data_IF_858209540519
#
_entry.id   IF_858209540519
#
_cell.length_a   1.000
_cell.length_b   1.000
_cell.length_c   1.000
_cell.angle_alpha   90.00
_cell.angle_beta   90.00
_cell.angle_gamma   90.00
#
_symmetry.space_group_name_H-M   'P 1'
#
loop_
_entity.id
_entity.type
_entity.pdbx_description
1 polymer ?
#
# COMPACT_ATOMS: atom_id res chain seq x y z
N UNK A 1 -18.01 -14.42 -1.81
CA UNK A 1 -17.53 -13.98 -3.24
C UNK A 1 -18.70 -13.89 -4.23
N UNK A 2 -19.49 -14.14 -4.48
CA UNK A 2 -20.59 -13.21 -5.38
C UNK A 2 -21.02 -12.06 -4.64
N UNK A 3 -20.98 -11.84 -3.65
CA UNK A 3 -21.36 -10.25 -3.03
C UNK A 3 -20.14 -9.15 -3.63
N UNK A 4 -18.85 -9.73 -3.78
CA UNK A 4 -17.71 -8.91 -3.96
C UNK A 4 -18.01 -8.52 -5.66
N UNK A 5 -18.58 -9.78 -6.26
CA UNK A 5 -18.58 -9.69 -7.48
C UNK A 5 -19.91 -8.44 -7.89
N UNK A 6 -20.68 -8.65 -7.33
CA UNK A 6 -21.91 -7.66 -7.53
C UNK A 6 -21.51 -6.52 -7.16
N UNK A 7 -20.42 -6.30 -5.98
CA UNK A 7 -20.43 -4.92 -5.62
C UNK A 7 -19.27 -4.38 -6.46
N UNK A 8 -18.58 -5.00 -7.04
CA UNK A 8 -17.41 -4.52 -8.03
C UNK A 8 -18.10 -3.92 -9.43
N UNK A 9 -19.40 -4.62 -9.77
CA UNK A 9 -20.27 -4.75 -11.02
C UNK A 9 -20.91 -3.16 -11.08
N UNK A 10 -21.45 -3.20 -9.53
CA UNK A 10 -22.22 -1.64 -9.53
C UNK A 10 -21.10 -1.08 -9.20
N UNK A 11 -19.68 -0.32 -8.56
CA UNK A 11 -18.96 0.12 -8.40
C UNK A 11 -18.58 0.81 -10.31
N UNK A 12 -17.80 -0.32 -11.15
CA UNK A 12 -17.58 -0.02 -12.43
C UNK A 12 -19.30 0.67 -13.24
N UNK A 13 -20.25 0.81 -12.74
CA UNK A 13 -21.44 0.97 -13.20
C UNK A 13 -21.53 2.86 -12.49
N UNK A 14 -20.91 3.01 -11.74
CA UNK A 14 -20.63 4.21 -11.19
C UNK A 14 -21.80 4.36 -9.75
N UNK A 15 -21.72 3.02 -9.37
CA UNK A 15 -22.75 3.25 -7.90
C UNK A 15 -22.14 3.76 -6.98
N UNK A 16 -22.55 4.97 -6.91
CA UNK A 16 -21.52 5.99 -5.71
C UNK A 16 -22.09 5.11 -4.13
N UNK A 17 -23.21 4.82 -3.92
CA UNK A 17 -23.40 4.34 -2.65
C UNK A 17 -22.86 2.91 -2.00
N UNK A 18 -22.60 2.21 -3.31
CA UNK A 18 -21.69 0.68 -2.87
C UNK A 18 -19.93 0.96 -3.05
N UNK A 19 -19.74 2.00 -3.44
CA UNK A 19 -18.72 2.94 -3.61
C UNK A 19 -18.84 3.53 -2.13
N UNK A 20 -19.00 4.18 -1.93
CA UNK A 20 -19.34 4.66 0.11
C UNK A 20 -19.43 3.69 0.88
N UNK A 21 -20.30 2.36 0.59
CA UNK A 21 -20.10 1.27 1.32
C UNK A 21 -18.76 1.03 1.28
N UNK A 22 -17.84 0.47 0.52
CA UNK A 22 -17.02 -0.12 0.53
C UNK A 22 -15.53 1.01 1.10
N UNK A 23 -16.06 2.08 1.02
CA UNK A 23 -15.04 3.00 1.58
C UNK A 23 -15.02 3.32 3.18
N UNK A 24 -16.52 3.29 3.71
CA UNK A 24 -16.83 2.96 4.85
C UNK A 24 -16.37 1.39 5.91
N UNK A 25 -16.61 0.68 4.70
CA UNK A 25 -16.06 -1.09 5.83
C UNK A 25 -14.73 -1.48 5.40
N UNK A 26 -14.08 -0.64 4.93
CA UNK A 26 -12.21 -0.85 5.00
C UNK A 26 -11.30 0.35 5.12
N UNK A 27 -11.62 1.34 5.14
CA UNK A 27 -10.93 2.48 5.18
C UNK A 27 -9.85 2.84 6.65
N UNK A 28 -10.87 2.06 7.91
CA UNK A 28 -9.77 2.16 8.90
C UNK A 28 -9.26 0.97 8.97
N UNK A 29 -9.79 0.15 8.86
CA UNK A 29 -8.70 -1.42 8.95
C UNK A 29 -7.66 -0.42 8.11
N UNK A 30 -7.53 -0.39 6.60
CA UNK A 30 -6.94 -0.44 5.67
C UNK A 30 -5.86 0.77 6.58
N UNK A 31 -6.22 1.85 7.14
CA UNK A 31 -5.32 2.73 7.83
C UNK A 31 -4.28 2.14 8.66
N UNK A 32 -4.96 1.44 9.72
CA UNK A 32 -4.58 0.74 10.66
C UNK A 32 -3.33 -0.51 10.06
N UNK A 33 -3.56 -1.29 8.89
CA UNK A 33 -3.00 -1.98 8.05
C UNK A 33 -1.60 -1.19 7.54
N UNK A 34 -1.51 0.08 7.04
CA UNK A 34 -0.92 0.92 6.59
C UNK A 34 0.19 1.42 7.50
N UNK A 35 -0.38 1.75 8.72
CA UNK A 35 0.43 2.20 9.99
C UNK A 35 1.77 1.11 10.15
N UNK A 36 1.15 -0.68 9.96
CA UNK A 36 1.93 -1.29 10.26
C UNK A 36 3.61 -1.21 9.37
N UNK A 37 3.38 -0.63 8.36
CA UNK A 37 4.64 -0.51 7.10
C UNK A 37 5.02 1.06 7.57
N UNK A 38 4.83 2.13 7.73
CA UNK A 38 4.89 3.41 7.60
C UNK A 38 5.06 4.16 8.82
N UNK A 39 4.64 3.87 10.21
CA UNK A 39 4.51 3.87 11.41
C UNK A 39 4.10 5.36 11.79
N UNK A 40 3.56 5.56 10.44
CA UNK A 40 2.54 7.32 10.91
C UNK A 40 1.32 7.15 10.46
N UNK A 41 0.73 7.99 10.69
CA UNK A 41 -1.15 7.61 11.29
C UNK A 41 -1.61 8.09 9.73
N UNK A 42 -0.76 9.71 9.79
CA UNK A 42 -1.13 10.89 8.61
C UNK A 42 -0.61 10.34 7.19
N UNK A 43 0.57 9.51 7.00
CA UNK A 43 0.81 9.48 5.60
C UNK A 43 0.31 7.92 5.73
N UNK A 44 -0.27 6.99 6.55
CA UNK A 44 -0.85 5.95 6.94
C UNK A 44 -2.53 6.19 5.62
N UNK A 45 -3.51 7.10 5.97
CA UNK A 45 -3.98 7.93 5.61
C UNK A 45 -4.39 8.27 4.22
N UNK A 46 -2.87 8.94 3.91
CA UNK A 46 -2.41 9.58 2.86
C UNK A 46 -2.83 8.24 1.99
N UNK A 47 -1.89 7.12 2.05
CA UNK A 47 -1.71 6.58 1.44
C UNK A 47 -3.28 5.56 1.01
N UNK A 48 -4.33 5.28 1.89
CA UNK A 48 -5.49 4.69 1.92
C UNK A 48 -6.27 5.80 0.91
N UNK A 49 -6.38 7.18 1.18
CA UNK A 49 -7.20 7.84 0.54
C UNK A 49 -6.68 7.92 -0.99
N UNK A 50 -5.63 7.81 -1.49
CA UNK A 50 -5.07 7.97 -2.76
C UNK A 50 -5.74 6.70 -3.46
N UNK A 51 -5.71 6.11 -2.64
CA UNK A 51 -5.91 4.54 -3.62
C UNK A 51 -7.17 3.89 -3.50
N UNK A 52 -7.85 4.90 -2.37
CA UNK A 52 -9.77 4.94 -3.35
C UNK A 52 -10.40 5.79 -4.18
N UNK A 53 -9.14 6.79 -4.08
CA UNK A 53 -9.69 8.26 -5.11
C UNK A 53 -9.20 7.37 -6.49
N UNK A 54 -7.98 6.67 -6.59
CA UNK A 54 -7.75 5.87 -7.80
C UNK A 54 -8.84 4.62 -8.22
N UNK A 55 -9.01 4.17 -7.05
CA UNK A 55 -9.85 3.21 -7.31
C UNK A 55 -11.24 3.56 -7.77
N UNK A 56 -11.94 4.79 -7.94
CA UNK A 56 -13.20 5.04 -8.15
C UNK A 56 -12.72 5.57 -9.54
N UNK A 57 -11.70 6.49 -9.61
CA UNK A 57 -11.15 7.45 -10.61
C UNK A 57 -11.03 6.10 -11.84
N UNK A 58 -10.46 5.16 -11.60
CA UNK A 58 -10.11 4.26 -13.02
C UNK A 58 -11.04 2.71 -12.67
N UNK A 59 -12.54 2.73 -12.13
CA UNK A 59 -13.30 1.96 -12.17
C UNK A 59 -13.54 1.14 -13.29
N UNK A 60 -13.38 1.62 -14.21
CA UNK A 60 -14.17 0.80 -15.26
C UNK A 60 -12.87 -0.02 -15.56
N UNK A 61 -11.74 0.23 -15.07
CA UNK A 61 -10.73 -0.47 -15.62
C UNK A 61 -9.99 -1.64 -14.63
N UNK A 62 -11.05 -1.85 -13.52
CA UNK A 62 -11.07 -2.50 -12.11
C UNK A 62 -10.69 -4.20 -13.07
N UNK A 63 -9.84 -5.00 -12.56
CA UNK A 63 -9.67 -6.66 -13.24
C UNK A 63 -10.79 -7.25 -12.21
N UNK A 64 -11.38 -8.40 -13.00
CA UNK A 64 -12.01 -9.56 -11.60
C UNK A 64 -11.30 -10.22 -11.47
N UNK A 65 -11.45 -10.06 -9.58
CA UNK A 65 -10.52 -10.64 -9.04
C UNK A 65 -11.77 -11.15 -7.21
N UNK A 66 -10.94 -12.54 -7.21
CA UNK A 66 -11.95 -13.40 -6.43
C UNK A 66 -12.43 -13.14 -4.97
N UNK A 67 -11.33 -11.80 -4.05
CA UNK A 67 -11.32 -11.35 -3.06
C UNK A 67 -10.96 -9.49 -3.44
N UNK A 68 -12.35 -8.66 -2.54
CA UNK A 68 -12.08 -7.46 -2.88
C UNK A 68 -11.14 -6.83 -1.82
N UNK A 69 -11.21 -7.90 -0.84
CA UNK A 69 -10.52 -7.42 0.55
C UNK A 69 -9.03 -7.37 0.52
N UNK A 70 -8.58 -8.71 -0.52
CA UNK A 70 -7.14 -9.21 -0.55
C UNK A 70 -6.81 -8.33 -1.80
N UNK A 71 -7.74 -7.84 -2.45
CA UNK A 71 -7.15 -6.42 -3.44
C UNK A 71 -6.73 -5.20 -2.93
N UNK A 72 -7.73 -5.15 -1.86
CA UNK A 72 -7.39 -3.76 -1.19
C UNK A 72 -6.14 -3.73 0.03
N UNK A 73 -6.03 -4.93 0.60
CA UNK A 73 -4.51 -4.92 1.36
C UNK A 73 -3.64 -5.23 0.56
N UNK A 74 -3.81 -5.83 -0.52
CA UNK A 74 -2.22 -5.97 -1.48
C UNK A 74 -2.13 -4.45 -2.09
N UNK A 75 -2.67 -3.83 -2.55
CA UNK A 75 -2.58 -2.38 -3.02
C UNK A 75 -2.21 -1.50 -1.85
N UNK A 76 -2.60 -1.52 -0.53
CA UNK A 76 -2.25 -0.44 0.42
C UNK A 76 -0.90 -0.85 0.92
N UNK A 77 -0.46 -2.54 0.62
CA UNK A 77 0.77 -3.30 0.81
C UNK A 77 1.69 -2.49 -0.27
N UNK A 78 1.42 -2.77 -1.38
CA UNK A 78 2.57 -2.16 -2.12
C UNK A 78 3.09 -0.60 -1.97
N UNK A 79 1.53 0.40 -2.43
CA UNK A 79 1.86 1.41 -1.88
C UNK A 79 2.76 1.55 -0.92
N UNK A 80 2.76 1.38 0.14
CA UNK A 80 3.51 1.20 1.68
C UNK A 80 5.00 0.92 1.71
N UNK A 81 5.42 0.12 0.88
CA UNK A 81 6.42 -0.79 0.51
C UNK A 81 7.31 0.56 -0.32
N UNK A 82 6.40 0.98 -1.54
CA UNK A 82 6.86 1.89 -2.33
C UNK A 82 7.42 3.31 -1.76
N UNK A 83 6.46 3.34 -0.81
CA UNK A 83 7.01 4.76 0.04
C UNK A 83 8.02 4.48 1.24
N UNK A 84 8.32 3.40 1.74
CA UNK A 84 9.69 3.37 2.17
C UNK A 84 10.23 2.97 1.72
N UNK A 85 10.46 2.51 0.58
CA UNK A 85 11.70 2.73 -0.83
C UNK A 85 11.85 3.58 -1.07
N UNK A 86 11.17 5.06 -1.49
CA UNK A 86 11.06 6.18 -1.43
C UNK A 86 11.99 6.88 -0.50
N UNK A 87 11.99 6.67 0.89
CA UNK A 87 12.42 7.26 1.98
C UNK A 87 13.76 6.86 1.94
N UNK A 88 13.98 5.13 1.71
CA UNK A 88 15.41 5.05 1.43
C UNK A 88 16.35 5.67 0.55
N UNK A 89 15.74 5.54 -0.20
CA UNK A 89 16.15 6.08 -1.41
C UNK A 89 16.48 7.86 -0.93
N UNK A 90 15.80 8.88 -0.23
CA UNK A 90 15.78 9.84 0.20
C UNK A 90 17.38 10.28 0.78
N UNK A 91 16.95 9.01 2.22
CA UNK A 91 17.83 9.21 2.81
C UNK A 91 19.29 8.71 2.34
N UNK A 92 19.41 8.05 1.75
CA UNK A 92 20.70 7.59 0.79
C UNK A 92 21.36 9.17 0.27
N UNK A 93 20.48 9.57 -0.62
CA UNK A 93 20.73 10.75 -1.27
C UNK A 93 21.43 11.79 -0.33
N UNK A 94 20.57 11.88 0.80
CA UNK A 94 21.18 12.82 1.63
C UNK A 94 22.28 12.83 2.31
N UNK A 95 22.50 11.07 2.50
CA UNK A 95 23.83 10.62 3.24
C UNK A 95 25.15 11.20 2.16
N UNK A 96 24.50 11.13 0.79
CA UNK A 96 25.79 11.43 0.12
C UNK A 96 26.23 12.32 -0.15
N UNK A 97 25.24 13.61 -0.10
CA UNK A 97 25.22 14.92 -0.33
C UNK A 97 25.87 15.33 0.89
N UNK A 98 25.96 14.67 2.23
CA UNK A 98 26.31 15.00 3.46
C UNK A 98 27.98 14.58 3.45
N UNK A 99 28.35 13.47 2.82
CA UNK A 99 29.46 12.31 3.12
C UNK A 99 30.12 12.86 2.05
N UNK A 100 29.68 14.04 1.09
CA UNK A 100 30.77 14.33 0.06
C UNK A 100 32.02 13.88 -0.10
N UNK A 101 32.90 14.25 1.31
CA UNK A 101 34.67 14.57 1.57
C UNK A 101 34.70 12.55 1.60
N UNK A 102 33.60 11.83 2.10
CA UNK A 102 33.95 10.37 3.01
C UNK A 102 33.59 9.44 2.02
N UNK A 103 34.03 8.34 1.41
CA UNK A 103 34.05 7.44 0.91
C UNK A 103 33.33 6.58 1.56
N UNK A 104 31.83 6.71 1.62
CA UNK A 104 31.48 5.68 2.38
C UNK A 104 30.37 4.89 1.00
N UNK A 105 31.09 4.01 0.78
CA UNK A 105 30.70 3.11 0.25
C UNK A 105 28.90 2.16 1.26
N UNK A 106 28.82 2.75 2.19
CA UNK A 106 27.82 2.30 3.29
C UNK A 106 26.28 2.96 2.56
N UNK A 107 26.18 1.77 1.24
CA UNK A 107 24.89 1.29 1.46
C UNK A 107 25.32 0.14 2.05
N UNK A 108 24.95 -0.25 3.35
CA UNK A 108 25.19 -1.35 4.35
C UNK A 108 24.18 -2.43 3.62
N UNK A 109 24.93 -3.50 2.77
CA UNK A 109 24.11 -4.66 2.46
C UNK A 109 23.15 -5.02 3.70
N UNK A 110 23.36 -4.68 5.01
CA UNK A 110 22.30 -4.51 6.09
C UNK A 110 20.84 -3.49 5.68
N UNK A 111 20.72 -2.36 5.22
CA UNK A 111 19.73 -1.96 5.01
C UNK A 111 18.81 -2.79 3.73
N UNK A 112 19.47 -2.90 3.05
CA UNK A 112 18.65 -3.65 1.82
C UNK A 112 18.43 -4.87 1.96
N UNK A 113 19.00 -5.89 3.31
CA UNK A 113 18.75 -6.94 3.77
C UNK A 113 17.58 -6.29 4.61
N UNK A 114 17.49 -5.58 5.42
CA UNK A 114 16.06 -5.37 6.21
C UNK A 114 14.97 -5.12 5.72
N UNK A 115 15.02 -4.12 4.55
CA UNK A 115 14.27 -4.26 3.40
C UNK A 115 13.91 -5.52 2.75
N UNK A 116 14.23 -6.49 2.32
CA UNK A 116 14.10 -8.03 1.98
C UNK A 116 12.95 -8.18 2.67
N UNK A 117 13.92 -8.65 4.02
CA UNK A 117 13.15 -9.28 5.54
C UNK A 117 11.90 -8.26 5.76
N UNK A 118 11.62 -7.21 5.62
CA UNK A 118 9.94 -6.26 5.74
C UNK A 118 9.57 -6.87 4.97
N UNK A 119 9.56 -6.73 3.52
CA UNK A 119 8.94 -7.60 1.91
C UNK A 119 8.61 -8.85 2.50
N UNK A 120 9.59 -9.94 2.76
CA UNK A 120 9.23 -11.29 3.29
C UNK A 120 7.93 -11.10 3.79
N UNK A 121 8.46 -10.67 5.42
CA UNK A 121 7.16 -10.59 6.61
C UNK A 121 5.75 -10.11 5.93
N UNK A 122 6.19 -9.19 5.13
CA UNK A 122 4.97 -8.66 4.66
C UNK A 122 4.08 -9.28 3.55
N UNK A 123 5.18 -10.16 2.75
CA UNK A 123 3.96 -10.89 1.88
C UNK A 123 3.95 -12.47 2.60
N UNK A 124 4.04 -12.97 3.34
CA UNK A 124 3.97 -13.62 4.49
C UNK A 124 2.57 -13.48 5.00
N UNK A 125 2.62 -12.40 5.95
CA UNK A 125 1.23 -11.75 6.76
C UNK A 125 0.06 -11.40 5.35
N UNK A 126 0.47 -11.20 4.46
CA UNK A 126 -0.69 -11.18 3.14
C UNK A 126 -1.47 -12.15 2.74
N UNK A 127 -0.42 -13.61 2.33
CA UNK A 127 -0.63 -14.62 2.28
C UNK A 127 -1.01 -15.36 3.71
N UNK A 128 -1.28 -15.18 4.54
CA UNK A 128 -1.94 -15.45 5.61
C UNK A 128 -3.73 -14.94 5.48
N UNK A 129 -3.82 -14.03 4.83
CA UNK A 129 -4.96 -13.26 5.37
C UNK A 129 -5.93 -13.79 4.27
N UNK A 130 -7.23 -15.10 5.06
CA UNK A 130 -8.00 -15.30 4.42
C UNK A 130 -9.02 -14.76 3.17
#
# INVERSE_FOLDING_TARGET
MLNDLILIGKIKEGDIKAYEGLFRLYYEPLCRYAVTYVNRMEIAEEIVQDLFYIFWKERSKLPVFQSVKAYLYGAVRNRSLQHIEHLLVQDKYREERLNEDTDNDFQTPLESLEYKELQERVEKTIQNFP
#
